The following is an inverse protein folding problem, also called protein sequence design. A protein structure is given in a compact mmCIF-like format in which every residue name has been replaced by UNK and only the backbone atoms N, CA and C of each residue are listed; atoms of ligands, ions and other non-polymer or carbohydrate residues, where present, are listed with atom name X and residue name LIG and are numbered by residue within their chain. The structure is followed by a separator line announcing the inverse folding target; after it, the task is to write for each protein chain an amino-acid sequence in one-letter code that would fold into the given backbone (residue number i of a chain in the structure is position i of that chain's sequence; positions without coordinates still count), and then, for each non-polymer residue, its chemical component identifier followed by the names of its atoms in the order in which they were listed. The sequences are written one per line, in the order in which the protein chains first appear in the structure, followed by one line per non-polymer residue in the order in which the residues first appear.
data_IF_096455484056
#
_entry.id   IF_096455484056
#
_cell.length_a   1.000
_cell.length_b   1.000
_cell.length_c   1.000
_cell.angle_alpha   90.00
_cell.angle_beta   90.00
_cell.angle_gamma   90.00
#
_symmetry.space_group_name_H-M   'P 1'
#
loop_
_entity.id
_entity.type
_entity.pdbx_description
1 polymer ?
#
# COMPACT_ATOMS: atom_id res chain seq x y z
N UNK A 1 -5.04 7.26 -3.21
CA UNK A 1 -6.58 8.44 -2.51
C UNK A 1 -5.36 10.05 -2.27
N UNK A 2 -5.88 10.86 -2.93
CA UNK A 2 -5.62 12.60 -2.56
C UNK A 2 -6.76 12.43 -1.34
N UNK A 3 -5.77 13.38 -0.24
CA UNK A 3 -6.12 13.70 0.86
C UNK A 3 -5.39 15.48 0.84
N UNK A 4 -6.48 16.34 1.57
CA UNK A 4 -6.05 17.90 1.45
C UNK A 4 -7.03 18.69 2.64
N UNK A 5 -6.51 19.80 2.61
CA UNK A 5 -7.01 21.02 3.30
C UNK A 5 -7.96 21.57 2.50
N UNK A 6 -9.05 22.51 2.45
CA UNK A 6 -9.05 23.17 0.97
C UNK A 6 -10.30 24.04 1.79
N UNK A 7 -10.09 26.10 1.99
CA UNK A 7 -10.65 27.09 1.96
C UNK A 7 -11.43 27.82 0.69
N UNK A 8 -12.69 28.20 0.22
CA UNK A 8 -12.56 29.11 -0.60
C UNK A 8 -12.39 30.87 -0.04
N UNK A 9 -11.92 31.54 -0.64
CA UNK A 9 -11.58 32.91 -0.96
C UNK A 9 -12.68 33.36 -0.20
N UNK A 10 -12.52 34.66 0.64
CA UNK A 10 -13.36 35.19 1.08
C UNK A 10 -14.09 36.49 0.49
N UNK A 11 -15.58 35.93 -0.34
CA UNK A 11 -16.13 36.71 -0.58
C UNK A 11 -16.33 36.25 -2.21
N UNK A 12 -16.18 35.08 -2.36
CA UNK A 12 -16.32 34.11 -3.64
C UNK A 12 -17.67 33.99 -3.76
N UNK A 13 -18.70 33.84 -5.01
CA UNK A 13 -19.66 33.90 -5.02
C UNK A 13 -20.03 32.51 -4.96
N UNK A 14 -18.74 31.78 -5.71
CA UNK A 14 -19.21 30.17 -5.80
C UNK A 14 -17.81 29.22 -4.86
N UNK A 15 -17.95 28.90 -4.33
CA UNK A 15 -17.46 28.29 -3.44
C UNK A 15 -17.18 26.43 -3.46
N UNK A 16 -17.28 26.46 -4.98
CA UNK A 16 -17.37 25.18 -5.78
C UNK A 16 -15.73 24.48 -5.99
N UNK A 17 -14.83 23.62 -5.29
CA UNK A 17 -13.80 23.79 -5.75
C UNK A 17 -13.89 21.86 -7.26
N UNK A 18 -13.51 22.31 -8.03
CA UNK A 18 -12.67 21.42 -9.37
C UNK A 18 -11.73 20.52 -9.01
N UNK A 19 -11.64 19.66 -8.79
CA UNK A 19 -10.22 18.48 -9.30
C UNK A 19 -10.82 17.65 -10.80
N UNK A 20 -9.71 18.21 -11.64
CA UNK A 20 -9.28 17.60 -12.75
C UNK A 20 -8.53 16.84 -12.91
N UNK A 21 -8.38 15.45 -13.06
CA UNK A 21 -7.18 14.41 -13.86
C UNK A 21 -7.28 14.24 -15.47
N UNK A 22 -6.46 13.13 -15.87
CA UNK A 22 -6.14 13.21 -17.33
C UNK A 22 -5.71 14.39 -18.05
N UNK A 23 -4.38 14.43 -17.88
CA UNK A 23 -3.66 15.78 -19.00
C UNK A 23 -2.54 14.28 -19.20
N UNK A 24 -2.73 13.95 -20.65
CA UNK A 24 -2.27 12.78 -20.83
C UNK A 24 -1.74 11.22 -20.14
N UNK A 25 -2.53 10.82 -19.44
CA UNK A 25 -2.58 9.36 -18.57
C UNK A 25 -4.21 9.27 -18.60
N UNK A 26 -4.86 7.74 -18.24
CA UNK A 26 -5.88 7.74 -17.48
C UNK A 26 -6.21 7.59 -16.34
N UNK A 27 -5.26 8.46 -15.65
CA UNK A 27 -6.33 8.66 -14.51
C UNK A 27 -7.63 9.24 -14.24
N UNK A 28 -8.31 8.87 -13.65
CA UNK A 28 -9.48 9.11 -12.87
C UNK A 28 -9.52 9.25 -11.82
N UNK A 29 -10.41 10.20 -11.33
CA UNK A 29 -11.31 11.58 -10.05
C UNK A 29 -12.92 10.49 -9.95
N UNK A 30 -12.64 9.69 -8.69
CA UNK A 30 -13.73 8.92 -8.47
C UNK A 30 -15.16 10.16 -7.86
N UNK A 31 -14.24 11.42 -7.62
CA UNK A 31 -15.12 12.54 -6.76
C UNK A 31 -14.37 13.93 -7.24
N UNK A 32 -14.89 14.76 -8.60
CA UNK A 32 -14.38 15.57 -9.27
C UNK A 32 -15.09 17.20 -8.73
N UNK A 33 -15.78 17.06 -7.84
CA UNK A 33 -16.40 18.43 -7.24
C UNK A 33 -16.77 18.65 -5.83
N UNK A 34 -16.77 19.47 -4.88
CA UNK A 34 -16.49 19.83 -3.47
C UNK A 34 -16.97 21.23 -3.39
N UNK A 35 -18.10 21.26 -2.08
CA UNK A 35 -18.67 22.38 -2.02
C UNK A 35 -17.54 22.88 -0.77
N UNK A 36 -17.04 23.59 -0.75
CA UNK A 36 -15.83 24.45 0.15
C UNK A 36 -16.89 25.34 1.31
N UNK A 37 -16.98 24.89 2.70
CA UNK A 37 -17.54 26.32 3.52
C UNK A 37 -16.42 27.57 3.99
N UNK A 38 -16.62 28.78 3.54
CA UNK A 38 -16.48 30.10 4.18
C UNK A 38 -16.04 30.61 4.90
N UNK A 39 -14.78 30.77 5.44
CA UNK A 39 -14.02 30.98 7.09
C UNK A 39 -13.79 29.85 7.63
N UNK A 40 -13.47 28.51 6.90
CA UNK A 40 -12.98 27.60 7.68
C UNK A 40 -12.28 26.80 6.71
N UNK A 41 -11.61 25.79 6.69
CA UNK A 41 -11.05 24.37 6.70
C UNK A 41 -12.05 23.41 6.14
N UNK A 42 -12.16 22.65 5.04
CA UNK A 42 -12.79 21.92 4.14
C UNK A 42 -11.97 20.64 4.34
N UNK A 43 -12.37 19.83 4.47
CA UNK A 43 -11.02 18.47 4.21
C UNK A 43 -11.40 17.76 2.59
N UNK A 44 -11.21 17.29 2.02
CA UNK A 44 -11.29 17.21 0.72
C UNK A 44 -10.40 15.69 0.32
N UNK A 45 -11.35 14.50 0.00
CA UNK A 45 -11.06 13.47 -0.01
C UNK A 45 -11.13 13.18 -1.57
N UNK A 46 -10.42 12.24 -2.51
CA UNK A 46 -10.56 11.79 -3.76
C UNK A 46 -9.73 10.74 -3.85
N UNK A 47 -10.42 9.51 -4.55
CA UNK A 47 -9.46 8.09 -4.65
C UNK A 47 -9.21 9.08 -6.53
N UNK A 48 -7.94 7.98 -6.93
CA UNK A 48 -7.20 8.41 -7.81
C UNK A 48 -6.80 7.02 -8.73
N UNK A 49 -7.29 6.65 -9.32
CA UNK A 49 -6.90 5.06 -10.11
C UNK A 49 -6.34 5.42 -11.59
N UNK A 50 -5.64 5.04 -11.85
CA UNK A 50 -4.83 4.90 -13.37
C UNK A 50 -3.57 5.05 -13.28
N UNK A 51 -2.40 4.77 -14.26
CA UNK A 51 -1.26 4.16 -14.46
C UNK A 51 -0.36 5.52 -15.19
N UNK A 52 0.93 5.37 -15.06
CA UNK A 52 1.26 6.09 -15.44
C UNK A 52 1.62 7.82 -14.66
N UNK A 53 2.54 8.25 -14.92
CA UNK A 53 2.46 10.07 -14.31
C UNK A 53 1.06 10.74 -14.26
N UNK A 54 0.72 10.97 -13.70
CA UNK A 54 -0.67 11.79 -13.33
C UNK A 54 -0.35 13.15 -12.74
N UNK A 55 -1.44 14.09 -13.40
CA UNK A 55 -1.23 15.71 -12.82
C UNK A 55 -2.73 15.67 -12.52
N UNK A 56 -2.74 16.66 -11.44
CA UNK A 56 -4.03 17.02 -10.83
C UNK A 56 -4.24 18.04 -10.40
N UNK A 57 -5.22 18.45 -11.03
CA UNK A 57 -5.58 19.93 -11.47
C UNK A 57 -6.59 20.27 -10.31
N UNK A 58 -6.40 22.20 -9.61
CA UNK A 58 -7.05 22.38 -9.02
C UNK A 58 -7.76 23.61 -9.49
N UNK A 59 -9.05 24.32 -9.61
CA UNK A 59 -10.15 24.74 -10.34
C UNK A 59 -11.00 25.37 -9.37
N UNK A 60 -11.01 26.81 -9.54
CA UNK A 60 -12.37 27.31 -9.10
C UNK A 60 -13.01 27.92 -10.46
N UNK A 61 -14.16 28.51 -10.42
CA UNK A 61 -15.07 29.13 -10.74
C UNK A 61 -15.21 30.83 -10.85
N UNK A 62 -14.74 31.43 -9.85
CA UNK A 62 -14.50 32.57 -9.43
C UNK A 62 -13.24 32.71 -8.98
N UNK A 63 -12.74 32.99 -7.17
CA UNK A 63 -11.92 33.37 -6.81
C UNK A 63 -10.68 32.18 -6.69
N UNK A 64 -9.98 32.51 -5.90
CA UNK A 64 -8.89 31.49 -5.43
C UNK A 64 -9.47 30.61 -4.74
N UNK A 65 -8.49 29.57 -4.38
CA UNK A 65 -8.68 28.69 -3.01
C UNK A 65 -7.35 28.61 -2.29
N UNK A 66 -7.40 28.51 -1.05
CA UNK A 66 -6.33 28.52 0.23
C UNK A 66 -6.14 26.56 -0.20
N UNK A 67 -5.48 26.35 -0.45
CA UNK A 67 -4.49 24.33 -0.44
C UNK A 67 -3.73 24.54 1.06
N UNK A 68 -3.76 23.35 1.94
CA UNK A 68 -2.59 22.82 2.83
C UNK A 68 -2.83 21.29 2.99
N UNK A 69 -1.78 20.72 3.03
CA UNK A 69 -1.00 19.55 3.48
C UNK A 69 -1.65 18.65 1.84
N UNK A 70 -1.37 19.14 0.93
CA UNK A 70 -1.56 17.62 -0.09
C UNK A 70 -0.92 16.90 -0.11
N UNK A 71 -1.41 15.61 0.22
CA UNK A 71 -0.93 14.16 0.54
C UNK A 71 -1.91 13.66 -0.59
N UNK A 72 -0.80 12.77 -1.16
CA UNK A 72 -0.82 11.52 -2.13
C UNK A 72 -0.69 10.18 -1.21
N UNK A 73 -1.56 9.70 -0.89
CA UNK A 73 -2.02 8.18 0.42
C UNK A 73 -2.43 6.78 -1.01
N UNK A 74 -1.20 5.90 -0.59
CA UNK A 74 -1.29 4.60 -1.61
C UNK A 74 -2.44 4.22 -0.87
N UNK A 75 -3.62 3.41 -1.55
CA UNK A 75 -4.26 1.82 -1.38
C UNK A 75 -3.29 1.24 -1.28
N UNK A 76 -3.27 0.81 0.33
CA UNK A 76 -2.05 -0.01 0.83
C UNK A 76 -2.29 -1.41 0.03
N UNK A 77 -0.98 -1.49 -1.11
CA UNK A 77 0.17 -2.64 -0.63
C UNK A 77 1.23 -2.95 0.41
N UNK A 78 0.91 -3.68 1.89
CA UNK A 78 1.69 -3.79 2.20
C UNK A 78 2.79 -3.90 1.05
N UNK A 79 3.72 -3.64 1.24
CA UNK A 79 5.31 -4.10 0.26
C UNK A 79 5.86 -5.47 0.45
N UNK A 80 4.92 -5.95 1.13
CA UNK A 80 5.69 -7.73 1.78
C UNK A 80 4.24 -8.33 0.92
N UNK A 81 5.10 -8.77 0.11
CA UNK A 81 4.47 -10.47 -0.60
C UNK A 81 4.88 -10.97 0.24
N UNK A 82 3.88 -11.88 1.22
CA UNK A 82 4.39 -12.79 1.60
C UNK A 82 5.16 -13.47 1.48
N UNK A 83 6.05 -13.93 1.75
CA UNK A 83 7.17 -14.86 1.43
C UNK A 83 7.11 -16.01 0.87
N UNK A 84 6.95 -16.13 -0.30
CA UNK A 84 6.49 -18.21 -0.47
C UNK A 84 7.44 -19.00 0.60
N UNK A 85 6.85 -19.38 2.24
CA UNK A 85 7.88 -20.21 2.45
C UNK A 85 8.68 -21.22 1.53
N UNK A 86 9.63 -20.87 1.52
CA UNK A 86 10.98 -21.84 0.61
C UNK A 86 10.59 -23.21 0.91
N UNK A 87 10.10 -24.36 0.10
CA UNK A 87 9.60 -25.35 -0.30
C UNK A 87 10.67 -26.35 0.42
N UNK A 88 10.71 -26.57 1.50
CA UNK A 88 11.29 -27.97 2.90
C UNK A 88 11.93 -28.34 1.80
N UNK A 89 13.04 -28.79 1.91
CA UNK A 89 13.66 -29.91 1.19
C UNK A 89 13.09 -30.94 1.28
N UNK A 90 12.14 -31.77 0.30
CA UNK A 90 10.82 -32.83 0.82
C UNK A 90 11.95 -34.15 0.60
N UNK A 91 12.86 -34.07 1.02
CA UNK A 91 13.77 -35.57 0.58
C UNK A 91 14.13 -36.73 2.00
N UNK A 92 13.77 -36.06 2.77
CA UNK A 92 13.68 -37.07 4.37
C UNK A 92 14.92 -37.13 4.71
N UNK A 93 15.76 -36.44 3.84
CA UNK A 93 17.31 -36.47 4.42
C UNK A 93 17.57 -35.97 5.91
N UNK A 94 18.02 -36.85 6.94
CA UNK A 94 18.25 -36.47 8.41
C UNK A 94 19.95 -35.40 8.43
N UNK A 95 19.94 -35.02 9.14
CA UNK A 95 21.22 -35.04 9.84
C UNK A 95 21.44 -34.19 10.80
N UNK A 96 22.79 -34.86 11.60
CA UNK A 96 23.07 -34.61 12.93
C UNK A 96 23.12 -32.76 13.09
N UNK A 97 23.25 -32.64 14.23
CA UNK A 97 23.15 -31.16 14.54
C UNK A 97 24.32 -30.84 14.30
N UNK A 98 25.74 -31.60 14.15
CA UNK A 98 27.02 -30.91 13.77
C UNK A 98 26.80 -31.18 12.02
N UNK A 99 25.68 -31.44 11.82
CA UNK A 99 25.73 -31.50 9.97
C UNK A 99 25.97 -32.74 9.19
N UNK A 100 26.26 -34.19 10.33
CA UNK A 100 26.50 -35.01 9.32
C UNK A 100 25.32 -36.05 9.04
N UNK A 101 25.03 -36.38 7.40
CA UNK A 101 24.05 -37.19 6.94
C UNK A 101 23.69 -38.73 8.15
N UNK A 102 22.60 -39.23 8.37
CA UNK A 102 22.23 -40.08 8.98
C UNK A 102 21.09 -40.35 8.77
N UNK A 103 20.97 -40.81 6.91
CA UNK A 103 19.57 -41.40 6.02
C UNK A 103 18.89 -40.84 6.84
N UNK A 104 17.70 -41.69 6.01
CA UNK A 104 15.88 -41.24 5.76
C UNK A 104 15.34 -41.98 7.16
N UNK A 105 15.62 -42.43 7.95
CA UNK A 105 14.73 -43.35 8.94
C UNK A 105 15.09 -42.93 9.93
N UNK A 106 13.89 -42.29 10.76
CA UNK A 106 13.68 -41.60 12.07
C UNK A 106 13.75 -42.59 12.87
N UNK A 107 13.53 -43.83 12.62
CA UNK A 107 13.39 -45.09 13.41
C UNK A 107 14.87 -45.93 14.12
N UNK A 108 15.98 -45.47 12.99
CA UNK A 108 17.09 -46.12 13.36
C UNK A 108 17.92 -45.08 13.76
N UNK A 109 17.55 -43.96 14.24
CA UNK A 109 18.57 -43.24 14.58
C UNK A 109 18.27 -43.47 16.54
N UNK A 110 19.48 -43.20 17.11
CA UNK A 110 19.46 -42.98 18.66
C UNK A 110 18.65 -41.97 19.24
N UNK A 111 18.50 -41.94 20.23
CA UNK A 111 17.68 -40.54 20.70
C UNK A 111 18.45 -39.41 20.79
N UNK A 112 18.07 -38.13 20.71
CA UNK A 112 19.19 -36.96 20.32
C UNK A 112 18.03 -36.27 19.67
N UNK A 113 19.19 -34.95 18.87
CA UNK A 113 18.32 -34.07 17.87
C UNK A 113 18.83 -33.46 16.53
N UNK A 114 18.22 -34.06 16.02
CA UNK A 114 18.13 -33.95 14.23
C UNK A 114 17.86 -32.97 13.48
N UNK A 115 18.15 -32.93 12.19
CA UNK A 115 17.07 -31.82 11.34
C UNK A 115 17.09 -32.71 10.23
N UNK A 116 16.15 -32.48 10.45
CA UNK A 116 15.14 -32.96 8.77
C UNK A 116 14.25 -31.58 7.71
N UNK A 117 14.16 -31.51 6.50
CA UNK A 117 13.50 -30.72 6.13
C UNK A 117 13.51 -29.55 6.40
N UNK A 118 14.85 -29.14 7.04
CA UNK A 118 14.99 -28.06 7.73
C UNK A 118 14.57 -27.48 8.89
N UNK A 119 13.59 -28.49 9.72
CA UNK A 119 13.43 -28.23 11.39
C UNK A 119 13.85 -29.68 11.87
N UNK A 120 14.19 -28.61 12.96
CA UNK A 120 15.03 -29.61 14.17
C UNK A 120 13.56 -31.39 14.30
N UNK A 121 14.49 -32.86 14.80
CA UNK A 121 13.36 -33.42 15.04
C UNK A 121 13.80 -33.79 16.74
N UNK A 122 13.23 -34.07 17.43
CA UNK A 122 13.61 -34.83 18.93
C UNK A 122 13.48 -36.37 18.18
N UNK A 123 13.86 -37.40 18.71
CA UNK A 123 14.15 -39.01 18.86
C UNK A 123 14.19 -39.54 20.27
#
# INVERSE_FOLDING_TARGET
MISFLAAPYTGSSDNKLILAANYGCDAVLDVTEFTLVPGQWTEVKANVTGSGDAAIRFKTNDKGVFIDNVCVIPVSLAGISSATADQSPKNGEIYSIDGRYMGKSVSALRPGIYVMNGKKLVK
#
